data_IF_114796997010
#
_entry.id   IF_114796997010
#
_cell.length_a   1.000
_cell.length_b   1.000
_cell.length_c   1.000
_cell.angle_alpha   90.00
_cell.angle_beta   90.00
_cell.angle_gamma   90.00
#
_symmetry.space_group_name_H-M   'P 1'
#
loop_
_entity.id
_entity.type
_entity.pdbx_description
1 polymer ?
#
# COMPACT_ATOMS: atom_id res chain seq x y z
N UNK A 1 -57.28 46.90 -6.03
CA UNK A 1 -57.05 45.23 -6.58
C UNK A 1 -55.89 45.82 -7.42
N UNK A 2 -54.45 45.53 -6.38
CA UNK A 2 -53.05 45.93 -6.77
C UNK A 2 -52.81 44.96 -7.44
N UNK A 3 -52.77 44.91 -8.78
CA UNK A 3 -52.45 43.86 -9.74
C UNK A 3 -50.55 44.21 -9.87
N UNK A 4 -49.85 42.85 -8.94
CA UNK A 4 -48.67 43.22 -8.86
C UNK A 4 -47.53 42.31 -9.97
N UNK A 5 -47.34 43.23 -10.94
CA UNK A 5 -46.92 42.99 -12.14
C UNK A 5 -45.54 41.46 -12.11
N UNK A 6 -46.26 40.20 -12.39
CA UNK A 6 -45.05 39.57 -12.05
C UNK A 6 -43.72 39.93 -13.46
N UNK A 7 -42.69 39.77 -13.07
CA UNK A 7 -41.27 40.24 -13.55
C UNK A 7 -41.44 38.59 -14.51
N UNK A 8 -41.52 38.79 -15.85
CA UNK A 8 -41.44 37.59 -17.05
C UNK A 8 -40.04 37.07 -17.37
N UNK A 9 -39.35 35.98 -16.91
CA UNK A 9 -37.74 36.04 -17.10
C UNK A 9 -37.73 35.94 -18.59
N UNK A 10 -36.56 36.77 -18.60
CA UNK A 10 -36.73 36.06 -20.50
C UNK A 10 -35.41 34.85 -21.04
N UNK A 11 -35.43 34.46 -21.97
CA UNK A 11 -34.86 33.44 -22.01
C UNK A 11 -32.99 33.73 -22.36
N UNK A 12 -32.96 35.27 -22.52
CA UNK A 12 -31.84 35.57 -22.20
C UNK A 12 -30.87 35.28 -20.97
N UNK A 13 -31.42 35.84 -20.29
CA UNK A 13 -31.09 35.48 -18.83
C UNK A 13 -31.02 34.23 -18.36
N UNK A 14 -31.81 33.40 -18.68
CA UNK A 14 -31.73 32.00 -18.31
C UNK A 14 -30.71 31.33 -18.90
N UNK A 15 -30.28 31.84 -20.00
CA UNK A 15 -29.29 31.43 -20.76
C UNK A 15 -27.88 31.81 -20.53
N UNK A 16 -27.75 32.90 -19.95
CA UNK A 16 -26.57 33.90 -19.55
C UNK A 16 -26.52 32.94 -18.51
N UNK A 17 -27.29 32.82 -17.24
CA UNK A 17 -27.48 31.76 -16.18
C UNK A 17 -26.81 30.41 -16.49
N UNK A 18 -27.15 29.78 -16.79
CA UNK A 18 -26.25 28.25 -17.67
C UNK A 18 -25.28 28.41 -18.50
N UNK A 19 -25.23 29.53 -18.96
CA UNK A 19 -23.29 29.68 -19.25
C UNK A 19 -22.43 29.46 -18.07
N UNK A 20 -22.27 30.76 -17.45
CA UNK A 20 -22.10 31.08 -16.21
C UNK A 20 -21.60 29.85 -15.37
N UNK A 21 -22.92 28.49 -15.04
CA UNK A 21 -23.04 27.41 -14.49
C UNK A 21 -21.87 26.38 -15.22
N UNK A 22 -22.32 26.36 -16.17
CA UNK A 22 -21.06 25.80 -17.19
C UNK A 22 -19.86 25.63 -17.26
N UNK A 23 -19.50 27.00 -17.14
CA UNK A 23 -18.35 27.66 -17.10
C UNK A 23 -17.37 27.01 -15.81
N UNK A 24 -18.36 27.50 -14.94
CA UNK A 24 -17.75 27.36 -13.44
C UNK A 24 -17.61 25.89 -13.17
N UNK A 25 -18.90 25.42 -13.21
CA UNK A 25 -18.77 23.82 -13.17
C UNK A 25 -17.27 22.99 -14.15
N UNK A 26 -17.28 23.66 -15.34
CA UNK A 26 -16.38 23.23 -16.26
C UNK A 26 -14.32 22.88 -15.46
N UNK A 27 -14.46 24.45 -14.61
CA UNK A 27 -13.13 24.44 -13.86
C UNK A 27 -13.53 23.91 -12.84
N UNK A 28 -14.10 23.53 -11.95
CA UNK A 28 -14.35 23.08 -10.88
C UNK A 28 -14.15 21.63 -10.51
N UNK A 29 -14.78 20.86 -11.73
CA UNK A 29 -14.86 18.92 -12.26
C UNK A 29 -13.35 19.40 -12.42
N UNK A 30 -12.62 19.28 -13.05
CA UNK A 30 -11.18 19.02 -12.79
C UNK A 30 -10.24 19.35 -11.66
N UNK A 31 -10.45 20.45 -11.03
CA UNK A 31 -10.02 20.70 -9.79
C UNK A 31 -10.32 19.61 -8.66
N UNK A 32 -11.68 19.43 -8.60
CA UNK A 32 -12.36 18.87 -7.38
C UNK A 32 -11.60 17.02 -7.57
N UNK A 33 -11.87 16.62 -9.12
CA UNK A 33 -11.15 15.12 -9.15
C UNK A 33 -9.73 15.18 -8.80
N UNK A 34 -9.12 15.80 -9.02
CA UNK A 34 -7.57 16.43 -8.23
C UNK A 34 -7.20 15.91 -7.13
N UNK A 35 -8.28 17.09 -6.51
CA UNK A 35 -8.23 17.11 -4.56
C UNK A 35 -8.86 16.05 -4.38
N UNK A 36 -9.79 15.11 -4.69
CA UNK A 36 -10.11 13.96 -4.21
C UNK A 36 -9.29 12.94 -4.44
N UNK A 37 -8.03 12.85 -5.17
CA UNK A 37 -7.29 12.19 -5.47
C UNK A 37 -6.21 12.45 -4.00
N UNK A 38 -5.95 13.31 -4.22
CA UNK A 38 -4.84 14.00 -3.28
C UNK A 38 -5.33 13.32 -2.06
N UNK A 39 -6.65 13.97 -1.53
CA UNK A 39 -7.32 13.28 -0.13
C UNK A 39 -6.78 12.06 0.01
N UNK A 40 -7.46 10.85 -0.76
CA UNK A 40 -7.16 9.36 -1.07
C UNK A 40 -5.46 9.03 -0.51
N UNK A 41 -4.92 10.01 -1.63
CA UNK A 41 -3.14 9.33 -1.01
C UNK A 41 -2.75 9.67 0.22
N UNK A 42 -3.41 10.87 0.84
CA UNK A 42 -3.39 11.32 2.31
C UNK A 42 -3.81 10.33 3.24
N UNK A 43 -5.32 9.85 2.59
CA UNK A 43 -5.65 8.85 3.79
C UNK A 43 -4.85 7.59 3.73
N UNK A 44 -4.38 6.79 2.72
CA UNK A 44 -3.68 5.66 2.66
C UNK A 44 -2.08 5.80 3.31
N UNK A 45 -1.29 6.99 3.05
CA UNK A 45 -0.25 7.50 3.74
C UNK A 45 -0.40 7.68 5.24
N UNK A 46 -1.71 7.99 5.85
CA UNK A 46 -2.34 8.24 7.35
C UNK A 46 -2.43 6.78 7.83
N UNK A 47 -2.83 5.80 7.13
CA UNK A 47 -2.94 4.46 7.30
C UNK A 47 -1.73 3.69 7.19
N UNK A 48 -1.13 3.63 6.46
CA UNK A 48 0.44 3.25 6.22
C UNK A 48 0.99 3.61 7.13
N UNK A 49 1.19 4.97 7.59
CA UNK A 49 2.02 4.99 8.99
C UNK A 49 1.46 4.73 9.82
N UNK A 50 0.24 4.83 10.22
CA UNK A 50 -0.76 4.07 11.44
C UNK A 50 -0.42 2.51 11.62
N UNK A 51 0.18 1.70 10.99
CA UNK A 51 0.21 0.62 10.68
C UNK A 51 1.86 -0.11 10.98
N UNK A 52 2.80 1.23 10.59
CA UNK A 52 4.05 1.46 11.04
C UNK A 52 4.19 1.80 12.73
N UNK A 53 3.14 2.37 12.85
CA UNK A 53 2.79 2.71 14.19
C UNK A 53 2.69 1.52 15.31
N UNK A 54 2.06 0.31 14.60
CA UNK A 54 1.64 -0.89 15.18
C UNK A 54 2.65 -1.57 15.46
N UNK A 55 3.81 -2.06 14.34
CA UNK A 55 4.99 -2.41 14.06
C UNK A 55 5.55 -2.19 15.07
N UNK A 56 5.79 -0.41 15.42
CA UNK A 56 6.63 -0.10 16.28
C UNK A 56 5.87 -0.52 17.99
N UNK A 57 5.07 -0.39 18.20
CA UNK A 57 4.76 -1.30 19.41
C UNK A 57 4.26 -2.56 19.47
N UNK A 58 4.93 -3.01 18.86
CA UNK A 58 5.05 -5.05 18.43
C UNK A 58 6.42 -4.97 18.92
N UNK A 59 7.26 -4.20 18.20
CA UNK A 59 8.60 -4.72 18.51
C UNK A 59 8.64 -3.83 20.50
N UNK A 60 8.40 -3.28 20.62
CA UNK A 60 8.50 -2.73 22.18
C UNK A 60 8.03 -3.77 23.06
N UNK A 61 7.14 -4.41 22.64
CA UNK A 61 6.40 -5.38 23.64
C UNK A 61 7.24 -7.14 23.50
N UNK A 62 8.17 -7.34 22.00
CA UNK A 62 8.21 -8.69 21.98
C UNK A 62 9.89 -8.06 21.70
N UNK A 63 10.74 -7.72 22.77
CA UNK A 63 12.14 -7.99 22.61
C UNK A 63 12.82 -7.32 21.68
N UNK A 64 12.10 -5.92 21.36
CA UNK A 64 12.91 -5.39 20.25
C UNK A 64 12.59 -6.47 18.45
N UNK A 65 11.87 -7.70 18.73
CA UNK A 65 11.78 -8.44 17.61
C UNK A 65 10.95 -8.04 16.29
N UNK A 66 11.32 -8.11 15.13
CA UNK A 66 9.86 -7.45 14.34
C UNK A 66 8.62 -8.93 14.11
N UNK A 67 8.11 -8.26 13.59
CA UNK A 67 6.63 -9.18 13.83
C UNK A 67 7.04 -10.95 12.56
N UNK A 68 6.23 -11.60 12.51
CA UNK A 68 6.29 -12.72 12.00
C UNK A 68 6.30 -12.72 10.63
N UNK A 69 7.27 -12.93 9.63
CA UNK A 69 6.38 -12.48 8.27
C UNK A 69 5.67 -13.44 7.50
N UNK A 70 4.20 -13.54 7.45
CA UNK A 70 3.15 -14.04 6.68
C UNK A 70 3.04 -13.71 5.64
N UNK A 71 3.45 -13.82 4.46
CA UNK A 71 3.35 -13.59 3.07
C UNK A 71 1.50 -13.38 2.80
N UNK A 72 1.77 -12.18 2.12
CA UNK A 72 -0.01 -12.01 1.28
C UNK A 72 -0.32 -13.63 0.61
N UNK A 73 -0.60 -14.15 0.52
CA UNK A 73 -1.36 -15.39 0.25
C UNK A 73 -1.54 -16.43 0.79
N UNK A 74 -1.80 -16.10 2.39
CA UNK A 74 -2.42 -17.28 3.12
C UNK A 74 -3.49 -17.72 2.93
N UNK A 75 -4.13 -19.26 2.54
CA UNK A 75 -4.91 -19.67 2.32
C UNK A 75 -5.76 -20.22 3.92
N UNK A 76 -6.88 -19.79 4.18
CA UNK A 76 -7.45 -19.41 3.60
C UNK A 76 -7.42 -17.44 3.60
N UNK A 77 -8.36 -16.94 2.55
CA UNK A 77 -8.49 -15.71 2.29
C UNK A 77 -8.60 -14.88 4.03
N UNK A 78 -8.06 -13.56 3.69
CA UNK A 78 -8.69 -12.66 4.42
C UNK A 78 -10.11 -12.72 5.24
N UNK A 79 -10.65 -12.82 6.60
CA UNK A 79 -11.44 -13.05 7.10
C UNK A 79 -12.51 -14.71 7.22
N UNK A 80 -11.33 -15.50 6.22
CA UNK A 80 -11.74 -16.77 6.95
C UNK A 80 -11.15 -17.14 8.23
N UNK A 81 -11.69 -19.00 8.50
CA UNK A 81 -11.47 -18.83 9.67
C UNK A 81 -9.40 -19.51 9.18
N UNK A 82 -8.43 -19.44 10.41
CA UNK A 82 -7.29 -20.03 9.60
C UNK A 82 -6.35 -18.85 8.87
N UNK A 83 -6.96 -17.81 8.36
CA UNK A 83 -6.20 -16.41 7.78
C UNK A 83 -4.87 -16.32 8.90
N UNK A 84 -3.75 -16.33 7.81
CA UNK A 84 -2.51 -15.65 8.79
C UNK A 84 -1.68 -14.60 8.01
N UNK A 85 -1.68 -13.58 8.50
CA UNK A 85 -1.28 -11.99 7.75
C UNK A 85 -0.69 -11.56 9.02
N UNK A 86 0.24 -10.79 8.64
CA UNK A 86 1.39 -9.84 9.84
C UNK A 86 0.48 -8.68 10.31
N UNK A 87 -0.93 -8.48 9.61
CA UNK A 87 -1.93 -7.54 9.75
C UNK A 87 -2.35 -7.88 11.22
N UNK A 88 -2.94 -9.40 11.58
CA UNK A 88 -3.42 -9.96 12.28
C UNK A 88 -2.45 -10.29 13.54
N UNK A 89 -1.34 -10.07 14.07
CA UNK A 89 -0.32 -9.87 14.73
C UNK A 89 -0.01 -8.48 15.57
N UNK A 90 -0.40 -7.32 14.59
CA UNK A 90 -0.12 -6.31 15.18
C UNK A 90 -1.66 -5.72 14.94
N UNK A 91 -2.51 -6.40 14.82
CA UNK A 91 -4.12 -5.42 14.99
C UNK A 91 -4.22 -5.82 16.59
N UNK A 92 -3.72 -6.46 17.61
CA UNK A 92 -4.06 -5.31 19.17
C UNK A 92 -3.95 -3.96 19.51
N UNK A 93 -2.83 -3.44 18.74
CA UNK A 93 -2.07 -2.19 18.56
C UNK A 93 -2.78 -1.39 18.00
N UNK A 94 -3.89 -1.51 16.88
CA UNK A 94 -4.61 -0.61 16.49
C UNK A 94 -5.75 -0.65 16.75
N UNK A 95 -6.70 -2.25 16.95
CA UNK A 95 -7.69 -2.40 17.16
C UNK A 95 -8.62 -1.63 16.11
N UNK A 96 -8.14 -1.75 14.77
CA UNK A 96 -9.12 -0.87 13.21
C UNK A 96 -8.66 -1.44 12.24
N UNK A 97 -9.42 -2.46 11.95
CA UNK A 97 -8.85 -3.38 10.77
C UNK A 97 -8.85 -2.75 9.59
N UNK A 98 -9.99 -1.57 9.64
CA UNK A 98 -9.84 -0.29 7.90
C UNK A 98 -8.62 0.09 7.63
N UNK A 99 -7.71 0.44 8.69
CA UNK A 99 -6.54 1.09 8.84
C UNK A 99 -5.46 0.33 7.80
N UNK A 100 -6.18 -1.37 7.57
CA UNK A 100 -5.25 -2.36 6.41
C UNK A 100 -5.77 -1.93 4.83
N UNK A 101 -6.71 -0.93 4.70
CA UNK A 101 -7.06 -0.63 3.50
C UNK A 101 -6.95 0.66 3.47
N UNK A 102 -6.01 0.75 1.83
CA UNK A 102 -6.12 2.28 0.98
C UNK A 102 -7.48 2.61 0.64
N UNK A 103 -7.69 3.52 0.23
CA UNK A 103 -8.84 4.04 -0.27
C UNK A 103 -8.40 3.89 -2.03
N UNK A 104 -7.59 4.05 -2.54
CA UNK A 104 -7.15 3.56 -3.86
C UNK A 104 -7.28 1.64 -3.94
N UNK A 105 -7.11 1.44 -3.11
CA UNK A 105 -7.28 0.21 -3.33
C UNK A 105 -8.55 -0.51 -4.47
N UNK A 106 -8.10 -0.80 -5.55
CA UNK A 106 -9.25 -1.05 -6.32
C UNK A 106 -9.10 -2.60 -7.07
N UNK A 107 -8.38 -3.49 -6.37
CA UNK A 107 -7.92 -4.63 -6.66
C UNK A 107 -6.66 -4.41 -7.97
N UNK A 108 -6.40 -5.69 -8.37
CA UNK A 108 -5.29 -5.92 -9.49
C UNK A 108 -5.58 -7.47 -10.23
N UNK A 109 -5.09 -7.64 -11.83
CA UNK A 109 -5.83 -8.72 -12.25
C UNK A 109 -5.09 -9.50 -11.41
N UNK A 110 -3.68 -9.95 -11.00
CA UNK A 110 -3.36 -10.85 -9.97
C UNK A 110 -4.27 -11.40 -8.98
N UNK A 111 -5.68 -11.15 -8.20
CA UNK A 111 -6.81 -11.39 -8.05
C UNK A 111 -7.23 -12.49 -8.44
N UNK A 112 -7.18 -12.39 -9.95
CA UNK A 112 -7.81 -13.71 -10.47
C UNK A 112 -7.36 -14.47 -10.86
N UNK A 113 -6.12 -14.78 -10.56
CA UNK A 113 -4.92 -15.93 -10.65
C UNK A 113 -5.60 -16.70 -9.82
N UNK A 114 -5.31 -18.42 -10.48
CA UNK A 114 -6.37 -19.48 -9.90
C UNK A 114 -5.52 -19.98 -8.67
N UNK A 115 -4.18 -19.85 -8.65
CA UNK A 115 -2.98 -20.35 -7.72
C UNK A 115 -3.03 -19.62 -6.68
N UNK A 116 -2.79 -18.18 -6.86
CA UNK A 116 -2.12 -17.32 -6.15
C UNK A 116 -3.26 -16.47 -5.66
N UNK A 117 -4.29 -15.70 -6.12
CA UNK A 117 -5.07 -14.78 -6.31
C UNK A 117 -6.18 -15.25 -5.17
N UNK A 118 -7.54 -14.54 -4.92
CA UNK A 118 -8.90 -15.05 -4.62
C UNK A 118 -9.65 -14.71 -5.35
N UNK A 119 -10.11 -15.23 -6.53
CA UNK A 119 -10.88 -14.68 -7.38
C UNK A 119 -11.95 -14.47 -7.11
N UNK A 120 -12.65 -13.34 -7.39
CA UNK A 120 -13.99 -12.78 -7.08
C UNK A 120 -13.55 -11.86 -6.12
N UNK A 121 -12.50 -11.93 -5.41
CA UNK A 121 -12.18 -10.51 -4.68
C UNK A 121 -12.14 -9.58 -5.60
N UNK A 122 -12.53 -8.02 -4.78
CA UNK A 122 -12.34 -6.65 -5.61
C UNK A 122 -10.85 -5.96 -5.22
N UNK A 123 -10.57 -6.38 -4.13
CA UNK A 123 -9.48 -5.19 -2.78
C UNK A 123 -8.50 -6.37 -3.00
N UNK A 124 -7.39 -6.01 -2.68
CA UNK A 124 -6.25 -6.73 -1.95
C UNK A 124 -6.52 -7.02 -0.30
N UNK A 125 -6.69 -5.69 0.04
CA UNK A 125 -7.38 -6.13 1.33
C UNK A 125 -8.35 -7.09 1.68
N UNK A 126 -9.17 -7.77 1.22
CA UNK A 126 -10.42 -8.48 1.05
C UNK A 126 -9.56 -10.20 0.85
N UNK A 127 -8.52 -10.09 -0.18
CA UNK A 127 -7.73 -11.34 -0.05
C UNK A 127 -7.00 -11.29 0.58
N UNK A 128 -6.16 -10.55 1.05
CA UNK A 128 -4.97 -10.69 1.68
C UNK A 128 -4.79 -10.01 2.89
N UNK A 129 -5.93 -9.52 3.72
CA UNK A 129 -5.92 -8.66 4.52
C UNK A 129 -5.41 -7.32 4.67
N UNK A 130 -4.53 -6.93 3.68
CA UNK A 130 -3.85 -6.17 3.63
C UNK A 130 -3.60 -5.49 2.39
N UNK A 131 -4.22 -3.89 2.28
CA UNK A 131 -4.03 -3.27 0.85
C UNK A 131 -2.42 -3.00 0.80
N UNK A 132 -1.22 -3.09 1.82
CA UNK A 132 -0.01 -2.95 2.14
C UNK A 132 0.70 -4.11 2.02
N UNK A 133 2.05 -4.09 1.31
CA UNK A 133 3.00 -5.00 1.21
C UNK A 133 3.71 -5.09 2.72
N UNK A 134 4.11 -5.71 3.37
CA UNK A 134 5.26 -6.16 4.10
C UNK A 134 6.36 -6.73 3.56
N UNK A 135 7.20 -6.10 3.66
CA UNK A 135 9.11 -6.91 3.07
C UNK A 135 9.61 -7.66 3.52
N UNK A 136 9.74 -8.65 3.16
CA UNK A 136 10.03 -10.04 3.68
C UNK A 136 11.20 -10.02 4.42
N UNK A 137 12.46 -9.27 3.84
CA UNK A 137 13.77 -9.18 4.80
C UNK A 137 14.13 -8.10 5.51
N UNK A 138 12.43 -7.45 6.21
CA UNK A 138 12.29 -6.41 7.40
C UNK A 138 12.17 -7.22 8.54
N UNK A 139 11.53 -8.68 8.20
CA UNK A 139 10.09 -8.63 9.20
C UNK A 139 11.15 -10.35 9.59
N UNK A 140 10.21 -10.87 10.77
CA UNK A 140 10.93 -12.27 11.18
C UNK A 140 10.63 -13.38 10.59
N UNK A 141 11.41 -14.34 9.71
CA UNK A 141 10.90 -15.24 9.47
C UNK A 141 11.17 -16.81 9.92
N UNK A 142 10.58 -17.75 10.38
CA UNK A 142 10.59 -18.57 10.85
C UNK A 142 9.77 -20.30 10.34
N UNK A 143 10.97 -20.76 10.17
CA UNK A 143 10.90 -22.11 9.09
C UNK A 143 9.80 -22.71 9.46
N UNK A 144 8.97 -23.36 8.96
CA UNK A 144 7.95 -24.08 8.88
C UNK A 144 6.51 -23.52 9.70
N UNK A 145 6.98 -22.27 10.02
CA UNK A 145 5.53 -21.34 10.29
C UNK A 145 5.51 -20.51 9.25
N UNK A 146 6.49 -19.29 8.86
CA UNK A 146 6.52 -18.26 7.99
C UNK A 146 6.23 -19.00 6.79
N UNK A 147 5.17 -18.52 5.69
CA UNK A 147 4.84 -18.98 4.26
C UNK A 147 4.53 -17.98 3.23
N UNK A 148 5.18 -18.18 2.17
CA UNK A 148 5.02 -17.47 1.41
C UNK A 148 4.15 -18.17 0.34
N UNK A 149 3.26 -17.82 -0.82
CA UNK A 149 2.57 -18.39 -1.65
C UNK A 149 1.91 -19.78 -0.99
N UNK A 150 1.71 -20.20 0.25
CA UNK A 150 1.12 -20.97 1.20
C UNK A 150 2.35 -22.18 1.16
N UNK A 151 2.88 -21.52 0.51
CA UNK A 151 4.36 -22.56 1.13
C UNK A 151 5.00 -21.82 2.25
N UNK A 152 5.76 -23.14 3.16
CA UNK A 152 6.41 -22.78 4.00
C UNK A 152 7.66 -22.25 4.14
N UNK A 153 8.54 -21.39 4.68
CA UNK A 153 9.71 -21.20 4.46
C UNK A 153 10.88 -22.33 5.23
N UNK A 154 11.64 -22.54 4.87
CA UNK A 154 13.11 -23.66 5.21
C UNK A 154 13.98 -23.38 6.20
N UNK A 155 13.55 -21.96 6.28
CA UNK A 155 14.91 -21.51 7.15
C UNK A 155 13.90 -20.30 7.69
N UNK A 156 15.68 -19.96 9.72
CA UNK A 156 14.97 -19.47 10.07
C UNK A 156 15.42 -17.85 10.08
N UNK A 157 15.07 -16.42 10.10
CA UNK A 157 15.70 -15.67 9.82
C UNK A 157 15.21 -14.57 11.02
N UNK A 158 16.07 -14.63 12.38
CA UNK A 158 15.01 -13.43 13.30
C UNK A 158 15.81 -12.02 12.61
N UNK A 159 14.74 -11.14 12.39
CA UNK A 159 14.99 -9.74 12.45
C UNK A 159 14.64 -8.87 13.70
N UNK A 160 15.62 -8.21 14.12
CA UNK A 160 15.66 -7.23 15.07
C UNK A 160 15.31 -5.63 15.07
N UNK A 161 15.07 -4.76 15.67
CA UNK A 161 15.69 -3.75 15.44
C UNK A 161 16.49 -2.69 15.87
N UNK A 162 17.00 -3.70 16.17
CA UNK A 162 19.08 -3.24 16.39
C UNK A 162 19.59 -3.31 14.87
N UNK A 163 19.04 -4.00 14.11
CA UNK A 163 19.66 -4.98 12.68
C UNK A 163 19.39 -4.32 11.46
N UNK A 164 18.62 -2.93 11.71
CA UNK A 164 18.52 -2.23 10.64
C UNK A 164 20.12 -1.24 10.88
N UNK A 165 20.68 -1.38 9.79
CA UNK A 165 21.78 -0.12 9.71
C UNK A 165 21.10 1.12 9.64
N UNK A 166 20.49 1.44 8.81
CA UNK A 166 19.98 2.55 8.39
C UNK A 166 18.18 2.69 8.24
N UNK A 167 17.97 2.63 10.11
CA UNK A 167 16.50 2.33 10.04
C UNK A 167 15.31 3.46 9.26
N UNK A 168 15.75 5.09 9.26
CA UNK A 168 15.23 5.56 8.55
C UNK A 168 15.25 5.96 6.94
N UNK A 169 15.86 4.73 6.14
CA UNK A 169 15.90 5.00 4.80
C UNK A 169 15.56 2.84 4.56
N UNK A 170 15.25 2.41 5.79
CA UNK A 170 15.23 0.85 5.49
C UNK A 170 13.26 0.53 5.63
N UNK A 171 12.77 0.55 4.12
CA UNK A 171 11.47 0.07 3.72
C UNK A 171 11.09 -1.47 5.00
N UNK A 172 10.11 -0.96 5.12
CA UNK A 172 9.54 -1.93 6.06
C UNK A 172 7.67 -2.41 5.60
N UNK A 173 7.15 -1.32 4.86
CA UNK A 173 6.44 -1.71 4.73
C UNK A 173 6.07 -0.81 3.09
N UNK A 174 5.12 -1.04 2.47
CA UNK A 174 4.51 -0.05 0.92
C UNK A 174 3.28 -0.12 0.25
N UNK A 175 2.50 0.82 -0.16
CA UNK A 175 1.63 0.03 -0.91
C UNK A 175 1.55 -0.93 -1.78
N UNK A 176 0.53 -1.54 -1.74
CA UNK A 176 1.24 -2.79 -2.82
C UNK A 176 1.46 -2.82 -4.06
N UNK A 177 0.47 -1.95 -4.51
CA UNK A 177 0.34 -1.51 -6.14
C UNK A 177 1.39 -0.23 -6.30
N UNK A 178 2.39 -0.26 -6.53
CA UNK A 178 3.66 1.44 -6.82
C UNK A 178 3.41 1.48 -8.21
N UNK A 179 3.60 2.48 -8.40
CA UNK A 179 3.11 2.73 -10.38
C UNK A 179 4.47 2.87 -10.96
N UNK A 180 5.88 2.35 -10.20
CA UNK A 180 6.76 1.89 -10.62
C UNK A 180 7.05 0.61 -11.53
N UNK A 181 5.83 -0.64 -10.79
CA UNK A 181 6.05 -1.50 -10.39
C UNK A 181 6.30 -2.35 -11.91
N UNK A 182 7.77 -2.87 -12.28
CA UNK A 182 7.55 -3.29 -13.69
C UNK A 182 8.40 -5.01 -13.57
N UNK A 183 8.40 -6.05 -14.17
CA UNK A 183 8.99 -7.20 -14.30
C UNK A 183 10.50 -7.07 -13.65
N UNK A 184 11.06 -6.35 -14.65
CA UNK A 184 12.41 -6.37 -14.79
C UNK A 184 13.35 -5.78 -13.85
N UNK A 185 12.36 -4.91 -13.02
CA UNK A 185 13.23 -3.91 -11.84
C UNK A 185 12.53 -4.54 -10.17
N UNK A 186 11.47 -4.93 -10.06
CA UNK A 186 10.67 -4.50 -8.85
C UNK A 186 9.30 -5.76 -8.83
N UNK A 187 9.46 -7.13 -9.24
CA UNK A 187 8.67 -8.02 -9.33
C UNK A 187 7.18 -8.06 -9.41
N UNK A 188 6.89 -7.59 -10.47
CA UNK A 188 5.36 -7.32 -10.70
C UNK A 188 5.31 -7.73 -12.37
N UNK A 189 4.72 -8.93 -12.61
CA UNK A 189 4.52 -9.00 -14.15
C UNK A 189 3.42 -8.03 -14.29
N UNK A 190 4.03 -7.52 -15.48
CA UNK A 190 3.18 -6.42 -16.42
C UNK A 190 1.34 -6.54 -16.69
N UNK A 191 1.37 -8.35 -16.63
CA UNK A 191 0.10 -8.25 -16.79
C UNK A 191 -0.91 -9.12 -15.64
N UNK A 192 0.05 -8.72 -13.85
CA UNK A 192 -0.63 -8.70 -12.63
C UNK A 192 -0.13 -7.15 -11.84
N UNK A 193 -0.22 -6.17 -12.97
CA UNK A 193 -0.07 -4.71 -12.02
C UNK A 193 -1.23 -4.32 -12.71
N UNK A 194 -1.59 -3.37 -11.32
CA UNK A 194 -2.65 -2.09 -11.77
C UNK A 194 -2.48 -0.93 -11.41
N UNK A 195 -1.81 -0.11 -11.40
CA UNK A 195 -1.26 1.13 -10.32
C UNK A 195 -2.90 1.77 -9.88
N UNK A 196 -2.76 2.13 -8.65
CA UNK A 196 -4.06 2.37 -7.48
C UNK A 196 -3.47 4.18 -7.39
N UNK A 197 -2.41 4.77 -7.38
CA UNK A 197 -2.08 6.08 -7.17
C UNK A 197 -1.75 6.51 -8.52
N UNK A 198 -2.03 7.97 -8.90
CA UNK A 198 -1.98 8.17 -9.83
C UNK A 198 -0.41 8.88 -10.30
N UNK A 199 0.07 8.87 -9.06
CA UNK A 199 1.79 9.55 -9.29
C UNK A 199 2.81 8.95 -8.14
N UNK A 200 2.37 7.95 -7.38
CA UNK A 200 2.99 8.01 -6.29
C UNK A 200 2.63 6.31 -5.04
N UNK A 201 3.11 6.21 -4.10
CA UNK A 201 3.13 5.56 -3.03
C UNK A 201 3.28 5.42 -2.10
N UNK A 202 2.68 5.41 -0.52
CA UNK A 202 3.48 5.31 0.85
C UNK A 202 4.37 4.22 0.81
N UNK A 203 5.26 4.97 1.42
CA UNK A 203 6.36 3.77 2.33
C UNK A 203 6.49 4.07 3.68
N UNK A 204 6.46 2.96 4.29
CA UNK A 204 6.70 3.08 6.33
C UNK A 204 8.39 2.47 6.13
N UNK A 205 8.96 3.40 7.06
CA UNK A 205 10.34 3.08 7.26
C UNK A 205 10.33 2.16 8.58
N UNK A 206 11.57 1.62 8.80
CA UNK A 206 11.79 0.54 9.99
C UNK A 206 11.44 1.63 11.57
N UNK A 207 12.09 3.01 11.56
CA UNK A 207 11.97 3.78 12.45
C UNK A 207 10.31 4.42 12.66
N UNK A 208 9.59 3.63 11.73
CA UNK A 208 8.17 4.06 11.69
C UNK A 208 7.40 5.29 11.49
N UNK A 209 8.13 6.13 10.79
CA UNK A 209 7.70 7.33 9.84
C UNK A 209 7.54 6.54 8.62
N UNK A 210 6.76 7.44 7.62
CA UNK A 210 6.53 7.35 6.33
C UNK A 210 6.66 7.99 5.50
N UNK A 211 6.64 8.17 4.39
CA UNK A 211 6.74 9.13 3.16
C UNK A 211 6.00 8.79 2.10
N UNK A 212 5.25 9.65 1.09
CA UNK A 212 4.60 9.41 -0.73
C UNK A 212 6.30 9.83 -1.06
N UNK A 213 6.46 8.37 -2.14
CA UNK A 213 7.13 8.64 -3.26
C UNK A 213 6.63 8.74 -4.61
N UNK A 214 7.15 9.80 -5.36
CA UNK A 214 6.73 10.09 -6.53
C UNK A 214 7.48 9.64 -7.88
N UNK A 215 9.14 9.09 -7.19
CA UNK A 215 9.35 8.71 -8.50
C UNK A 215 10.36 7.31 -8.31
N UNK A 216 10.88 6.76 -9.14
CA UNK A 216 11.00 5.14 -9.20
C UNK A 216 13.13 5.41 -8.44
N UNK A 217 13.47 6.41 -8.85
CA UNK A 217 14.63 6.48 -8.61
C UNK A 217 15.03 7.37 -6.96
N UNK A 218 13.45 7.84 -6.06
CA UNK A 218 13.76 7.74 -4.59
C UNK A 218 13.33 7.01 -4.23
N UNK A 219 12.58 5.84 -4.49
CA UNK A 219 12.37 4.17 -4.13
C UNK A 219 13.74 3.66 -4.16
N UNK A 220 14.56 3.58 -5.48
CA UNK A 220 15.71 2.84 -6.17
C UNK A 220 16.86 3.15 -4.32
N UNK A 221 16.64 4.41 -4.12
CA UNK A 221 17.78 5.00 -3.38
C UNK A 221 17.27 4.70 -1.82
N UNK A 222 16.48 3.62 -1.01
CA UNK A 222 16.10 3.67 0.13
C UNK A 222 16.77 2.01 0.20
N UNK A 223 16.70 1.45 1.59
CA UNK A 223 17.16 0.67 2.11
C UNK A 223 15.88 -0.53 1.80
N UNK A 224 16.19 -1.81 1.61
CA UNK A 224 15.66 -3.08 1.58
C UNK A 224 15.92 -3.95 2.28
N UNK A 225 17.21 -4.21 2.58
CA UNK A 225 17.85 -5.04 3.86
C UNK A 225 17.71 -4.45 5.32
N UNK A 226 17.86 -5.43 6.26
CA UNK A 226 18.44 -4.79 7.86
C UNK A 226 19.91 -4.29 7.35
N UNK A 227 20.50 -5.14 6.87
CA UNK A 227 22.07 -5.23 6.10
C UNK A 227 22.38 -3.50 5.47
N UNK A 228 21.45 -3.07 5.27
CA UNK A 228 21.55 -1.42 4.37
C UNK A 228 21.87 -1.99 3.04
N UNK A 229 21.81 -2.93 1.89
CA UNK A 229 21.12 -2.83 0.85
C UNK A 229 20.28 -2.54 0.01
N UNK A 230 20.55 -1.29 -0.33
CA UNK A 230 19.18 -0.83 -1.08
C UNK A 230 18.72 -1.44 -2.59
N UNK A 231 17.49 -1.11 -2.70
CA UNK A 231 16.52 -1.24 -3.74
C UNK A 231 17.43 -1.12 -5.05
N UNK A 232 18.01 -0.59 -5.69
CA UNK A 232 18.80 -0.30 -7.08
C UNK A 232 20.37 -0.90 -7.15
N UNK A 233 20.41 -1.58 -6.07
CA UNK A 233 21.86 -2.24 -5.89
C UNK A 233 21.61 -3.11 -6.41
N UNK A 234 22.72 -4.24 -7.24
CA UNK A 234 22.70 -5.66 -7.53
C UNK A 234 23.26 -6.16 -6.17
N UNK A 235 22.16 -7.55 -6.55
CA UNK A 235 23.71 -8.26 -5.29
C UNK A 235 24.61 -9.54 -6.26
N UNK A 236 25.79 -9.26 -5.62
CA UNK A 236 26.87 -10.02 -6.36
C UNK A 236 27.08 -11.66 -5.93
N UNK A 237 25.85 -12.16 -5.53
CA UNK A 237 25.51 -13.79 -5.42
C UNK A 237 24.96 -13.99 -6.64
N UNK A 238 23.21 -13.32 -6.74
CA UNK A 238 22.33 -13.66 -7.81
C UNK A 238 22.40 -12.66 -8.94
N UNK A 239 23.19 -11.61 -9.26
CA UNK A 239 23.20 -10.72 -10.58
C UNK A 239 21.74 -10.44 -10.21
N UNK A 240 20.84 -10.31 -9.48
CA UNK A 240 19.55 -9.33 -9.64
C UNK A 240 19.36 -8.84 -8.55
N UNK A 241 18.41 -7.46 -8.47
CA UNK A 241 18.69 -6.21 -7.47
C UNK A 241 18.12 -6.86 -6.27
N UNK A 242 18.60 -6.32 -5.28
CA UNK A 242 18.42 -6.77 -3.33
C UNK A 242 16.91 -6.59 -3.32
N UNK A 243 15.30 -6.09 -4.10
CA UNK A 243 14.89 -6.03 -4.06
C UNK A 243 14.51 -6.80 -4.02
N UNK A 244 14.74 -8.13 -4.98
CA UNK A 244 13.94 -9.41 -4.79
C UNK A 244 14.56 -10.39 -3.76
N UNK A 245 15.91 -10.14 -3.22
CA UNK A 245 16.44 -10.71 -2.34
C UNK A 245 15.68 -10.44 -0.98
N UNK A 246 15.17 -9.46 -0.82
CA UNK A 246 14.26 -8.80 0.70
C UNK A 246 13.26 -8.21 0.52
N UNK A 247 12.50 -8.36 -0.15
CA UNK A 247 10.89 -7.66 -0.46
C UNK A 247 9.96 -9.11 -0.52
#
# INVERSE_FOLDING_TARGET
MLHTFKRAFTLIELLVVIAIIAILAAILFPVFAQAREKAREVTCLSNARQIGMQVRMYVQDYDETMPIFYAYNSQPPAGQPGHKGVELEILPYGKNKDLFKCPDDTGGPALADPFYGCPGMSTYQMCYGSSYRFNVGSYTVIAGESTQNNTPYDYTNIVTDASFVLPAETRIIRDEMFPFFVMDKYGYYPTWYKQWHTRGGGIVFADGHAKFTVSSADFDNQVVCPGGQRSGDINPATGQMWYWGCD
#
